data_IF_541081597369
#
_entry.id   IF_541081597369
#
_cell.length_a   1.000
_cell.length_b   1.000
_cell.length_c   1.000
_cell.angle_alpha   90.00
_cell.angle_beta   90.00
_cell.angle_gamma   90.00
#
_symmetry.space_group_name_H-M   'P 1'
#
loop_
_entity.id
_entity.type
_entity.pdbx_description
1 polymer ?
#
# COMPACT_ATOMS: atom_id res chain seq x y z
N UNK A 1 -15.83 9.91 14.46
CA UNK A 1 -15.03 10.33 15.03
C UNK A 1 -14.43 9.08 15.65
N UNK A 2 -14.74 8.27 16.34
CA UNK A 2 -14.19 7.19 16.98
C UNK A 2 -14.47 6.62 15.93
N UNK A 3 -15.87 5.96 15.48
CA UNK A 3 -15.50 4.72 14.86
C UNK A 3 -14.93 4.42 13.66
N UNK A 4 -14.25 5.85 12.65
CA UNK A 4 -13.55 6.03 12.02
C UNK A 4 -12.12 5.47 12.39
N UNK A 5 -11.72 6.09 13.43
CA UNK A 5 -10.65 5.45 13.96
C UNK A 5 -10.33 4.25 14.80
N UNK A 6 -11.60 2.91 14.96
CA UNK A 6 -11.97 1.82 15.26
C UNK A 6 -11.69 0.95 14.04
N UNK A 7 -12.64 1.32 13.04
CA UNK A 7 -12.14 0.97 11.80
C UNK A 7 -10.69 0.56 10.80
N UNK A 8 -10.16 2.00 11.39
CA UNK A 8 -8.67 2.15 11.12
C UNK A 8 -7.74 0.76 12.12
N UNK A 9 -7.88 0.97 12.96
CA UNK A 9 -7.66 0.30 14.42
C UNK A 9 -7.78 -1.46 14.13
N UNK A 10 -8.72 -2.07 13.80
CA UNK A 10 -9.38 -3.43 12.70
C UNK A 10 -8.26 -3.25 11.60
N UNK A 11 -7.65 -2.24 11.17
CA UNK A 11 -7.14 -2.90 9.85
C UNK A 11 -5.54 -2.96 10.46
N UNK A 12 -5.14 -2.68 11.49
CA UNK A 12 -4.06 -3.02 11.74
C UNK A 12 -3.53 -4.45 12.40
N UNK A 13 -2.56 -5.34 11.29
CA UNK A 13 -2.42 -6.75 12.03
C UNK A 13 -1.96 -6.73 13.17
N UNK A 14 -1.86 -7.65 13.77
CA UNK A 14 -0.82 -8.21 14.87
C UNK A 14 0.78 -7.97 15.09
N UNK A 15 1.37 -8.08 13.97
CA UNK A 15 2.62 -7.85 13.13
C UNK A 15 2.62 -6.14 13.73
N UNK A 16 1.63 -5.19 12.86
CA UNK A 16 2.23 -4.22 12.88
C UNK A 16 1.91 -3.67 14.41
N UNK A 17 1.16 -4.17 15.27
CA UNK A 17 0.91 -3.70 16.90
C UNK A 17 2.34 -3.88 17.35
N UNK A 18 2.98 -5.50 17.29
CA UNK A 18 4.18 -5.41 17.70
C UNK A 18 5.77 -4.75 17.19
N UNK A 19 5.33 -4.52 16.23
CA UNK A 19 6.62 -3.31 15.04
C UNK A 19 6.47 -2.09 15.93
N UNK A 20 5.15 -1.32 16.33
CA UNK A 20 4.98 0.12 17.13
C UNK A 20 5.40 0.29 18.48
N UNK A 21 5.05 -1.04 19.24
CA UNK A 21 5.50 -1.74 20.64
C UNK A 21 7.40 -1.39 20.43
N UNK A 22 7.62 -2.64 19.90
CA UNK A 22 9.28 -2.52 19.46
C UNK A 22 9.85 -0.93 19.15
N UNK A 23 9.51 -0.22 18.57
CA UNK A 23 9.50 1.57 18.25
C UNK A 23 9.54 2.09 19.50
N UNK A 24 8.64 1.78 20.33
CA UNK A 24 8.32 2.81 21.11
C UNK A 24 9.23 2.68 22.87
N UNK A 25 9.28 0.81 22.87
CA UNK A 25 10.38 0.40 23.41
C UNK A 25 12.17 1.08 23.02
N UNK A 26 12.39 0.74 21.92
CA UNK A 26 13.77 1.61 21.51
C UNK A 26 14.09 2.72 21.47
N UNK A 27 12.83 3.93 21.43
CA UNK A 27 12.64 5.47 21.90
C UNK A 27 13.15 5.23 23.28
N UNK A 28 12.45 4.49 24.25
CA UNK A 28 12.43 4.59 25.60
C UNK A 28 14.03 4.25 26.12
N UNK A 29 14.76 3.16 25.37
CA UNK A 29 16.06 2.95 25.68
C UNK A 29 16.90 3.95 25.09
N UNK A 30 16.59 4.60 24.27
CA UNK A 30 17.62 6.06 23.29
C UNK A 30 17.62 7.01 25.27
N UNK A 31 16.52 7.29 25.51
CA UNK A 31 15.90 8.13 26.25
C UNK A 31 16.93 7.93 27.86
N UNK A 32 16.79 6.91 28.08
CA UNK A 32 17.42 6.07 29.29
C UNK A 32 18.77 6.50 28.75
N UNK A 33 19.27 6.10 27.60
CA UNK A 33 20.92 6.15 27.66
C UNK A 33 21.36 7.97 27.35
N UNK A 34 20.44 8.43 26.93
CA UNK A 34 20.56 9.92 26.83
C UNK A 34 20.79 10.20 28.39
N UNK A 35 19.94 9.85 29.03
CA UNK A 35 20.35 10.20 30.77
C UNK A 35 21.59 9.67 31.33
N UNK A 36 21.80 8.54 31.38
CA UNK A 36 23.19 8.03 31.47
C UNK A 36 23.98 8.55 30.90
N UNK A 37 24.01 9.05 29.74
CA UNK A 37 25.45 9.64 28.96
C UNK A 37 25.28 11.03 29.54
N UNK A 38 24.76 11.54 30.37
CA UNK A 38 25.13 13.31 30.34
C UNK A 38 26.06 13.95 30.82
N UNK A 39 27.08 13.62 30.83
CA UNK A 39 28.13 14.04 31.23
C UNK A 39 29.34 13.94 29.89
N UNK A 40 28.84 13.01 29.03
CA UNK A 40 29.03 13.38 27.29
C UNK A 40 28.03 13.95 26.66
N UNK A 41 28.11 15.12 27.06
CA UNK A 41 26.91 16.46 26.21
C UNK A 41 26.75 16.29 24.83
N UNK A 42 27.77 16.15 24.06
CA UNK A 42 27.70 15.37 22.66
C UNK A 42 26.96 14.18 22.25
N UNK A 43 27.65 13.06 22.83
CA UNK A 43 26.74 12.04 23.14
C UNK A 43 25.35 11.87 23.47
N UNK A 44 25.09 12.58 24.62
CA UNK A 44 23.68 13.14 24.92
C UNK A 44 22.83 13.36 24.00
N UNK A 45 23.73 14.60 23.39
CA UNK A 45 22.23 15.12 21.79
C UNK A 45 22.49 14.34 21.10
N UNK A 46 23.30 13.67 20.43
CA UNK A 46 23.13 12.81 19.15
C UNK A 46 21.99 11.68 19.69
N UNK A 47 22.26 10.95 20.68
CA UNK A 47 20.98 9.79 21.08
C UNK A 47 19.74 10.91 21.30
N UNK A 48 19.74 11.70 22.09
CA UNK A 48 18.50 12.01 21.84
C UNK A 48 17.89 12.64 20.29
N UNK A 49 18.99 13.29 19.80
CA UNK A 49 18.15 13.32 18.10
C UNK A 49 17.94 12.14 17.52
N UNK A 50 18.41 10.73 17.60
CA UNK A 50 17.91 9.40 16.87
C UNK A 50 16.55 9.25 17.66
N UNK A 51 16.86 9.75 19.05
CA UNK A 51 15.31 9.26 19.39
C UNK A 51 14.23 10.11 18.96
N UNK A 52 14.21 11.28 18.66
CA UNK A 52 13.32 12.25 17.58
C UNK A 52 12.88 11.60 16.46
N UNK A 53 14.09 10.98 15.63
CA UNK A 53 14.04 10.48 14.10
C UNK A 53 13.08 9.14 14.25
N UNK A 54 13.65 8.27 15.59
CA UNK A 54 13.01 7.44 15.36
C UNK A 54 11.56 6.89 16.04
N UNK A 55 10.96 8.11 16.73
CA UNK A 55 9.90 8.36 16.92
C UNK A 55 8.56 8.64 15.86
N UNK A 56 9.42 9.20 14.93
CA UNK A 56 8.67 9.95 14.14
C UNK A 56 8.69 9.44 12.22
N UNK A 57 9.96 8.49 12.08
CA UNK A 57 10.13 8.05 11.12
C UNK A 57 10.28 6.57 10.86
N UNK A 58 10.30 6.02 12.17
CA UNK A 58 10.42 4.37 12.54
C UNK A 58 8.97 3.97 12.17
N UNK A 59 7.66 4.80 12.79
CA UNK A 59 6.75 4.09 12.50
C UNK A 59 6.39 4.40 11.10
N UNK A 60 6.42 5.07 9.82
CA UNK A 60 6.24 5.56 8.84
C UNK A 60 6.43 4.44 8.14
N UNK A 61 8.07 4.36 7.97
CA UNK A 61 9.31 4.16 7.75
C UNK A 61 9.18 2.70 7.40
N UNK A 62 8.72 1.90 8.38
CA UNK A 62 8.57 0.68 9.11
C UNK A 62 7.68 -0.27 8.80
N UNK A 63 6.57 0.52 8.66
CA UNK A 63 5.16 0.45 8.13
C UNK A 63 5.04 -0.22 6.92
N UNK A 64 5.70 0.59 5.88
CA UNK A 64 5.79 0.55 4.52
C UNK A 64 7.09 -0.87 4.35
N UNK A 65 7.87 -0.68 4.70
CA UNK A 65 8.93 -1.87 4.32
C UNK A 65 8.35 -3.22 4.72
N UNK A 66 7.61 -3.13 5.94
CA UNK A 66 7.44 -4.59 6.20
C UNK A 66 6.14 -5.20 5.22
N UNK A 67 5.24 -3.89 5.19
CA UNK A 67 3.78 -4.87 4.57
C UNK A 67 4.03 -5.12 2.87
N UNK A 68 5.55 -4.56 2.49
CA UNK A 68 6.16 -4.43 0.94
C UNK A 68 6.70 -5.74 0.76
N UNK A 69 7.36 -5.98 2.16
CA UNK A 69 7.93 -7.12 2.28
C UNK A 69 7.16 -8.70 2.31
N UNK A 70 6.64 -8.03 3.58
CA UNK A 70 5.34 -9.15 4.42
C UNK A 70 4.19 -9.89 2.77
N UNK A 71 3.67 -9.04 2.35
CA UNK A 71 2.48 -9.19 1.54
C UNK A 71 2.54 -8.74 -0.01
N UNK A 72 3.79 -9.44 -0.49
CA UNK A 72 4.12 -9.51 -1.83
C UNK A 72 3.41 -10.18 -2.83
N UNK A 73 2.88 -9.41 -3.65
CA UNK A 73 1.91 -9.96 -4.58
C UNK A 73 2.21 -9.54 -5.74
N UNK A 74 1.47 -10.42 -7.02
CA UNK A 74 1.95 -10.29 -8.39
C UNK A 74 0.64 -10.37 -9.16
N UNK A 75 0.64 -9.15 -9.75
CA UNK A 75 -0.62 -9.00 -10.61
C UNK A 75 -0.57 -8.53 -12.39
N UNK A 76 -1.19 -9.78 -12.51
CA UNK A 76 -0.99 -9.77 -14.60
C UNK A 76 -2.37 -9.52 -14.89
N UNK A 77 -2.37 -8.67 -15.94
CA UNK A 77 -3.27 -7.98 -16.52
C UNK A 77 -3.12 -8.99 -18.20
N UNK A 78 -4.41 -9.67 -18.19
CA UNK A 78 -4.94 -10.63 -18.95
C UNK A 78 -5.94 -10.13 -19.90
N UNK A 79 -6.55 -8.85 -20.01
CA UNK A 79 -7.35 -8.36 -20.59
C UNK A 79 -8.10 -6.88 -20.02
N UNK A 80 -8.09 -6.04 -20.79
CA UNK A 80 -8.55 -4.66 -20.84
C UNK A 80 -8.96 -4.39 -22.13
N UNK A 81 -10.48 -4.30 -21.88
CA UNK A 81 -11.58 -3.64 -23.39
C UNK A 81 -12.34 -3.19 -22.79
N UNK A 82 -12.57 -2.08 -23.38
CA UNK A 82 -13.57 -1.44 -23.86
C UNK A 82 -15.02 -2.21 -24.34
N UNK A 83 -16.20 -2.29 -23.70
CA UNK A 83 -17.42 -2.90 -24.11
C UNK A 83 -18.41 -1.52 -25.22
N UNK A 84 -18.50 -2.81 -26.16
CA UNK A 84 -18.95 -1.85 -27.34
C UNK A 84 -20.85 -1.39 -27.20
N UNK A 85 -21.46 -2.55 -26.11
CA UNK A 85 -22.57 -2.21 -25.87
C UNK A 85 -23.08 -1.60 -24.58
N UNK A 86 -22.35 -1.40 -24.02
CA UNK A 86 -22.64 -0.38 -22.19
C UNK A 86 -20.94 0.57 -22.56
N UNK A 87 -21.61 1.64 -21.51
CA UNK A 87 -20.30 2.83 -21.76
C UNK A 87 -19.01 1.98 -20.29
N UNK A 88 -18.50 1.07 -20.67
CA UNK A 88 -18.02 0.30 -19.13
C UNK A 88 -16.52 0.12 -20.01
N UNK A 89 -15.49 -0.01 -19.20
CA UNK A 89 -14.43 -0.77 -19.52
C UNK A 89 -14.19 -2.41 -18.56
N UNK A 90 -13.97 -3.46 -19.43
CA UNK A 90 -13.72 -4.09 -18.89
C UNK A 90 -12.14 -4.80 -18.59
N UNK A 91 -11.68 -4.97 -17.09
CA UNK A 91 -10.56 -5.22 -16.59
C UNK A 91 -10.37 -6.79 -15.91
N UNK A 92 -9.42 -7.95 -16.86
CA UNK A 92 -9.47 -9.13 -16.36
C UNK A 92 -7.83 -9.11 -16.01
N UNK A 93 -7.68 -9.81 -15.16
CA UNK A 93 -6.22 -9.90 -14.41
C UNK A 93 -6.40 -11.09 -13.43
N UNK A 94 -4.97 -11.55 -13.06
CA UNK A 94 -5.05 -12.28 -11.80
C UNK A 94 -3.94 -11.88 -11.09
N UNK A 95 -4.21 -12.36 -9.98
CA UNK A 95 -3.71 -11.96 -8.52
C UNK A 95 -2.91 -13.23 -8.11
N UNK A 96 -2.03 -13.43 -7.97
CA UNK A 96 -0.74 -14.34 -7.47
C UNK A 96 -0.61 -13.85 -6.20
N UNK A 97 -0.60 -14.47 -4.90
CA UNK A 97 0.18 -14.58 -3.79
C UNK A 97 1.44 -15.32 -3.47
N UNK A 98 2.62 -14.46 -3.93
CA UNK A 98 3.73 -14.81 -3.77
C UNK A 98 4.55 -14.40 -2.46
N UNK A 99 4.14 -14.34 -1.32
CA UNK A 99 3.87 -13.63 -0.32
C UNK A 99 3.97 -15.13 0.83
N UNK A 100 4.78 -15.07 1.88
CA UNK A 100 4.68 -16.26 3.29
C UNK A 100 3.28 -16.43 3.85
N UNK A 101 2.46 -15.52 3.62
CA UNK A 101 1.30 -15.34 4.32
C UNK A 101 -0.01 -15.99 3.54
N UNK A 102 -0.94 -15.62 4.09
CA UNK A 102 -2.40 -16.07 3.22
C UNK A 102 -2.27 -14.63 3.56
N UNK A 103 -3.55 -14.48 2.08
CA UNK A 103 -3.86 -12.87 2.30
C UNK A 103 -5.42 -13.06 3.05
N UNK A 104 -5.87 -12.40 3.81
CA UNK A 104 -7.13 -12.57 4.38
C UNK A 104 -7.90 -11.39 3.55
N UNK A 105 -7.58 -10.65 2.89
CA UNK A 105 -7.83 -9.47 2.12
C UNK A 105 -6.93 -8.71 1.21
N UNK A 106 -7.58 -8.80 0.12
CA UNK A 106 -6.69 -7.63 -1.01
C UNK A 106 -7.80 -6.83 -1.65
N UNK A 107 -7.51 -5.55 -1.53
CA UNK A 107 -7.98 -4.31 -2.17
C UNK A 107 -6.97 -4.17 -2.92
N UNK A 108 -7.68 -4.52 -4.52
CA UNK A 108 -7.29 -4.05 -5.66
C UNK A 108 -7.86 -3.22 -6.51
N UNK A 109 -6.76 -2.08 -6.76
CA UNK A 109 -7.26 -0.31 -7.59
C UNK A 109 -7.23 -0.73 -9.03
N UNK A 110 -8.50 -0.53 -9.52
CA UNK A 110 -7.65 -0.49 -11.48
C UNK A 110 -7.98 1.72 -11.37
N UNK A 111 -7.08 1.86 -11.71
CA UNK A 111 -7.27 2.82 -12.59
C UNK A 111 -6.85 3.51 -13.79
N UNK A 112 -7.72 3.72 -14.20
CA UNK A 112 -7.81 3.89 -15.96
C UNK A 112 -6.75 5.49 -16.39
N UNK A 113 -5.67 5.31 -17.28
CA UNK A 113 -4.89 6.50 -17.18
C UNK A 113 -5.30 6.90 -18.58
N UNK A 114 -4.99 8.68 -18.58
CA UNK A 114 -4.94 8.74 -20.41
C UNK A 114 -3.73 8.59 -21.36
N UNK A 115 -3.54 7.87 -22.46
CA UNK A 115 -2.59 7.49 -23.10
C UNK A 115 -2.23 8.87 -23.83
N UNK A 116 -0.91 8.56 -23.83
CA UNK A 116 0.08 9.92 -24.23
C UNK A 116 1.40 9.09 -24.43
N UNK A 117 2.12 9.92 -25.91
CA UNK A 117 3.39 8.88 -26.70
C UNK A 117 4.22 10.17 -25.72
N UNK A 118 4.00 11.33 -24.76
CA UNK A 118 5.49 11.53 -24.27
C UNK A 118 5.22 10.74 -22.94
N UNK A 119 6.85 10.46 -22.76
CA UNK A 119 7.18 9.58 -21.16
C UNK A 119 7.65 10.40 -19.96
N UNK A 120 7.46 11.52 -19.86
CA UNK A 120 7.33 12.36 -19.44
C UNK A 120 5.31 12.54 -18.55
N UNK A 121 4.85 12.70 -19.44
CA UNK A 121 3.31 13.52 -19.26
C UNK A 121 2.97 11.81 -18.35
N UNK A 122 3.22 10.97 -19.20
CA UNK A 122 2.76 9.34 -18.30
C UNK A 122 3.36 9.66 -17.12
N UNK A 123 4.37 10.35 -16.66
CA UNK A 123 4.36 9.87 -14.82
C UNK A 123 3.28 11.00 -14.37
N UNK A 124 2.74 12.24 -14.91
CA UNK A 124 1.63 13.10 -14.35
C UNK A 124 0.47 12.58 -13.94
N UNK A 125 0.46 12.15 -15.43
CA UNK A 125 -0.65 11.06 -15.70
C UNK A 125 -1.50 10.30 -14.61
N UNK A 126 -0.43 9.63 -14.12
CA UNK A 126 -0.41 8.30 -13.04
C UNK A 126 -0.96 8.85 -11.53
N UNK A 127 -0.73 10.45 -11.12
CA UNK A 127 -1.49 10.98 -10.03
C UNK A 127 -2.72 11.40 -10.11
N UNK A 128 -3.06 11.72 -11.85
CA UNK A 128 -4.83 11.98 -12.04
C UNK A 128 -5.31 11.12 -12.70
N UNK A 129 -5.50 9.86 -12.27
CA UNK A 129 -6.53 8.69 -13.30
C UNK A 129 -7.36 9.42 -13.51
N UNK A 130 -8.46 9.00 -14.90
CA UNK A 130 -9.37 9.39 -15.38
C UNK A 130 -10.75 9.49 -14.69
N UNK A 131 -10.34 7.71 -13.70
CA UNK A 131 -11.35 6.85 -12.85
C UNK A 131 -10.54 5.94 -12.22
N UNK A 132 -10.87 5.64 -11.33
CA UNK A 132 -10.49 4.63 -10.33
C UNK A 132 -11.71 3.62 -9.68
N UNK A 133 -11.61 2.74 -9.39
CA UNK A 133 -12.26 1.79 -9.29
C UNK A 133 -11.42 0.41 -8.27
N UNK A 134 -12.40 0.19 -6.88
CA UNK A 134 -11.54 -1.06 -5.85
C UNK A 134 -12.93 -1.69 -6.08
N UNK A 135 -11.91 -2.92 -6.26
CA UNK A 135 -12.15 -4.56 -5.81
C UNK A 135 -11.67 -5.05 -4.51
N UNK A 136 -12.39 -5.53 -3.32
CA UNK A 136 -11.93 -6.70 -2.16
C UNK A 136 -12.00 -8.05 -2.46
N UNK A 137 -11.11 -8.39 -2.91
CA UNK A 137 -11.03 -9.85 -2.98
C UNK A 137 -10.10 -10.51 -1.40
N UNK A 138 -11.25 -11.56 -1.31
CA UNK A 138 -10.88 -12.08 0.28
C UNK A 138 -10.22 -13.20 0.32
N UNK A 139 -9.38 -14.25 1.16
CA UNK A 139 -8.76 -15.39 1.56
C UNK A 139 -8.46 -15.66 0.25
N UNK A 140 -6.88 -15.33 -0.22
CA UNK A 140 -5.98 -15.92 -0.99
C UNK A 140 -5.09 -16.31 -0.26
N UNK A 141 -5.27 -18.19 -0.52
CA UNK A 141 -3.96 -18.57 -0.29
C UNK A 141 -2.69 -18.39 -0.78
N UNK A 142 -1.65 -19.02 0.05
CA UNK A 142 -0.26 -19.06 -0.41
C UNK A 142 -0.23 -19.06 -1.37
N UNK A 143 0.91 -18.97 -2.27
CA UNK A 143 0.96 -19.00 -3.87
C UNK A 143 -0.26 -19.95 -4.45
N UNK A 144 -1.34 -19.34 -4.11
CA UNK A 144 -2.36 -19.16 -5.19
C UNK A 144 -2.61 -18.42 -6.33
N UNK A 145 -3.57 -18.56 -7.10
CA UNK A 145 -3.61 -17.30 -8.15
C UNK A 145 -5.32 -16.94 -7.70
N UNK A 146 -5.39 -15.94 -7.79
CA UNK A 146 -7.46 -15.36 -8.12
C UNK A 146 -7.31 -14.36 -9.16
N UNK A 147 -8.65 -14.93 -10.16
CA UNK A 147 -8.57 -14.11 -11.29
C UNK A 147 -9.45 -13.16 -10.43
N UNK A 148 -9.45 -11.66 -11.06
CA UNK A 148 -10.17 -10.66 -10.50
C UNK A 148 -10.88 -9.87 -11.85
N UNK A 149 -12.05 -9.52 -12.41
CA UNK A 149 -12.71 -8.53 -12.88
C UNK A 149 -13.11 -7.53 -13.06
N UNK A 150 -12.81 -6.39 -13.09
CA UNK A 150 -13.56 -5.01 -12.98
C UNK A 150 -14.60 -4.57 -14.31
N UNK A 151 -15.31 -4.23 -13.62
CA UNK A 151 -16.43 -3.30 -14.94
C UNK A 151 -16.21 -2.06 -14.25
N UNK A 152 -15.63 -1.21 -15.26
CA UNK A 152 -15.95 0.41 -14.43
C UNK A 152 -16.98 1.14 -15.37
N UNK A 153 -17.81 1.53 -14.60
CA UNK A 153 -19.10 1.89 -15.04
C UNK A 153 -19.20 3.46 -14.41
N UNK A 154 -19.51 4.72 -14.88
CA UNK A 154 -19.63 4.94 -16.13
C UNK A 154 -18.70 5.48 -16.68
N UNK A 155 -18.02 4.87 -18.01
CA UNK A 155 -16.92 4.88 -18.85
C UNK A 155 -16.94 6.08 -20.30
N UNK A 156 -17.06 7.28 -20.61
CA UNK A 156 -17.41 7.92 -21.52
C UNK A 156 -16.20 8.01 -22.31
N UNK A 157 -15.15 7.94 -22.06
CA UNK A 157 -13.84 8.48 -22.63
C UNK A 157 -13.87 7.90 -24.10
N UNK A 158 -13.54 8.73 -25.42
CA UNK A 158 -13.73 7.96 -26.12
C UNK A 158 -12.25 7.57 -27.21
N UNK A 159 -10.99 7.68 -26.40
CA UNK A 159 -9.71 8.14 -26.72
C UNK A 159 -8.95 6.17 -26.41
N UNK A 160 -7.85 6.18 -27.04
CA UNK A 160 -6.94 5.18 -26.45
C UNK A 160 -6.33 5.39 -25.12
N UNK A 161 -6.76 4.32 -24.04
CA UNK A 161 -6.54 4.47 -22.15
C UNK A 161 -5.25 3.46 -22.23
N UNK A 162 -4.51 3.57 -21.05
CA UNK A 162 -3.91 2.78 -20.41
C UNK A 162 -4.56 2.50 -19.24
N UNK A 163 -3.99 1.28 -18.80
CA UNK A 163 -4.75 1.04 -17.88
C UNK A 163 -3.59 0.57 -16.35
N UNK A 164 -4.14 1.01 -15.33
CA UNK A 164 -2.80 0.35 -14.18
C UNK A 164 -3.38 0.18 -13.13
N UNK A 165 -3.60 -1.32 -12.34
CA UNK A 165 -3.64 -2.01 -11.62
C UNK A 165 -2.51 -2.04 -10.38
N UNK A 166 -3.10 -1.51 -9.55
CA UNK A 166 -2.50 -1.86 -8.47
C UNK A 166 -2.86 -3.01 -6.81
N UNK A 167 -2.20 -3.76 -5.71
CA UNK A 167 -2.92 -4.49 -5.25
C UNK A 167 -2.10 -4.11 -3.69
N UNK A 168 -3.11 -4.20 -2.77
CA UNK A 168 -2.60 -3.74 -1.74
C UNK A 168 -3.34 -4.95 -0.70
N UNK A 169 -2.46 -5.79 -0.17
CA UNK A 169 -2.74 -7.63 0.32
C UNK A 169 -2.41 -7.25 1.94
N UNK A 170 -3.42 -7.87 2.64
CA UNK A 170 -2.90 -8.30 3.90
C UNK A 170 -3.61 -9.44 4.44
#
# INVERSE_FOLDING_TARGET
MKEKILLFLHTFTVYDYIYFGSVFILFILFIVLTLLLREKITLALFMLLIALLDITLGPTLGYNYFHSTLYKNEITITKAKKLTFVKAVIIEGNLKNTSKFNFKECKIEASILRDTHNKYKNLILKLKPIKTDILIVKDIPKGKSTEFKFLIEPFNYQKDFNVSVTGICR
#
